data_IF_799655172769
#
_entry.id   IF_799655172769
#
_cell.length_a   1.000
_cell.length_b   1.000
_cell.length_c   1.000
_cell.angle_alpha   90.00
_cell.angle_beta   90.00
_cell.angle_gamma   90.00
#
_symmetry.space_group_name_H-M   'P 1'
#
loop_
_entity.id
_entity.type
_entity.pdbx_description
1 polymer ?
#
# COMPACT_ATOMS: atom_id res chain seq x y z
N UNK A 1 6.59 4.47 10.24
CA UNK A 1 6.25 5.15 9.33
C UNK A 1 7.36 6.03 8.51
N UNK A 2 7.99 7.23 9.83
CA UNK A 2 9.09 8.17 9.55
C UNK A 2 10.70 7.09 9.67
N UNK A 3 10.60 5.73 10.52
CA UNK A 3 11.60 4.76 10.24
C UNK A 3 12.00 4.59 8.96
N UNK A 4 10.99 4.40 8.63
CA UNK A 4 11.36 3.89 6.63
C UNK A 4 11.57 4.72 5.92
N UNK A 5 10.65 6.17 6.08
CA UNK A 5 11.64 7.10 5.16
C UNK A 5 13.21 7.73 5.29
N UNK A 6 12.88 7.46 6.69
CA UNK A 6 14.89 7.24 6.46
C UNK A 6 16.03 6.39 6.37
N UNK A 7 15.07 5.29 6.44
CA UNK A 7 16.56 4.10 5.70
C UNK A 7 16.44 3.96 4.54
N UNK A 8 15.57 4.43 3.32
CA UNK A 8 15.51 4.60 2.35
C UNK A 8 15.60 5.78 1.81
N UNK A 9 16.43 7.02 2.73
CA UNK A 9 16.98 8.39 2.33
C UNK A 9 15.84 9.82 1.64
N UNK A 10 14.44 9.32 2.49
CA UNK A 10 13.21 9.84 2.05
C UNK A 10 13.46 11.54 2.94
N UNK A 11 14.26 11.27 4.15
CA UNK A 11 13.79 12.41 4.98
C UNK A 11 15.59 12.53 5.33
N UNK A 12 16.00 13.51 5.86
CA UNK A 12 17.45 13.89 6.53
C UNK A 12 17.45 13.48 7.77
N UNK A 13 18.74 13.25 8.43
CA UNK A 13 18.97 12.71 9.71
C UNK A 13 18.18 13.31 10.82
N UNK A 14 18.72 14.82 10.29
CA UNK A 14 18.17 15.88 11.45
C UNK A 14 16.04 16.00 11.52
N UNK A 15 15.89 15.58 9.98
CA UNK A 15 14.11 15.42 10.16
C UNK A 15 13.80 14.08 11.07
N UNK A 16 14.77 12.75 10.81
CA UNK A 16 14.10 11.77 11.43
C UNK A 16 14.86 11.81 13.02
N UNK A 17 15.57 12.57 13.77
CA UNK A 17 16.33 12.70 14.89
C UNK A 17 14.78 13.54 15.51
N UNK A 18 14.41 14.80 14.95
CA UNK A 18 13.26 15.45 15.28
C UNK A 18 12.16 14.90 15.37
N UNK A 19 11.94 13.62 15.04
CA UNK A 19 10.43 12.96 14.97
C UNK A 19 10.42 11.40 16.57
N UNK A 20 11.90 11.17 16.56
CA UNK A 20 12.04 10.24 17.56
C UNK A 20 12.45 11.03 19.06
N UNK A 21 12.82 12.11 18.95
CA UNK A 21 12.53 13.20 20.08
C UNK A 21 11.26 13.65 20.84
N UNK A 22 10.65 14.02 19.37
CA UNK A 22 9.67 14.84 20.06
C UNK A 22 7.92 14.02 19.99
N UNK A 23 8.22 13.34 19.10
CA UNK A 23 6.90 12.85 18.44
C UNK A 23 6.58 11.01 19.54
N UNK A 24 5.49 10.93 19.96
CA UNK A 24 4.95 9.63 20.74
C UNK A 24 4.00 9.25 19.90
N UNK A 25 4.17 7.86 19.32
CA UNK A 25 3.38 7.14 18.70
C UNK A 25 2.50 6.04 19.49
N UNK A 26 2.82 6.08 20.83
CA UNK A 26 2.62 5.10 21.57
C UNK A 26 1.03 5.20 22.42
N UNK A 27 0.55 6.06 22.48
CA UNK A 27 -0.35 6.71 23.06
C UNK A 27 -1.59 7.21 22.26
N UNK A 28 -2.49 6.22 21.67
CA UNK A 28 -3.83 7.42 21.13
C UNK A 28 -4.58 8.45 21.49
N UNK A 29 -4.42 9.47 20.80
CA UNK A 29 -4.55 10.83 21.40
C UNK A 29 -3.75 11.57 22.16
N UNK A 30 -2.03 10.87 22.08
CA UNK A 30 -1.49 11.86 22.90
C UNK A 30 -1.66 13.19 21.76
N UNK A 31 -1.63 14.44 22.87
CA UNK A 31 -1.54 15.82 21.93
C UNK A 31 0.09 15.59 21.53
N UNK A 32 0.09 16.04 20.34
CA UNK A 32 1.15 16.24 19.47
C UNK A 32 1.81 17.43 20.01
N UNK A 33 3.38 17.39 20.34
CA UNK A 33 3.97 18.64 20.06
C UNK A 33 4.16 19.64 19.26
N UNK A 34 4.37 20.74 19.54
CA UNK A 34 4.86 21.75 18.31
C UNK A 34 5.96 20.89 17.01
N UNK A 35 7.06 21.17 18.29
CA UNK A 35 7.94 20.37 17.59
C UNK A 35 7.72 18.92 16.94
N UNK A 36 6.77 18.18 16.82
CA UNK A 36 6.53 17.18 16.27
C UNK A 36 5.66 16.95 15.18
N UNK A 37 4.86 18.64 15.47
CA UNK A 37 4.12 18.53 13.90
C UNK A 37 5.19 19.00 13.16
N UNK A 38 6.25 20.28 13.53
CA UNK A 38 6.99 20.38 12.61
C UNK A 38 7.63 19.43 11.71
N UNK A 39 8.53 18.29 12.49
CA UNK A 39 9.11 17.50 12.50
C UNK A 39 8.61 16.38 10.69
N UNK A 40 7.13 16.34 11.66
CA UNK A 40 6.00 15.73 10.83
C UNK A 40 6.49 16.19 9.62
N UNK A 41 5.87 17.93 9.20
CA UNK A 41 5.59 18.40 8.48
C UNK A 41 7.08 18.63 7.26
N UNK A 42 7.91 18.71 7.86
CA UNK A 42 9.45 18.27 7.27
C UNK A 42 9.65 17.45 6.50
N UNK A 43 9.06 15.89 7.25
CA UNK A 43 8.95 14.97 6.52
C UNK A 43 7.89 14.86 5.43
N UNK A 44 6.82 15.26 5.65
CA UNK A 44 5.72 15.47 4.80
C UNK A 44 6.12 16.29 3.21
N UNK A 45 6.93 17.11 3.21
CA UNK A 45 7.54 18.49 2.44
C UNK A 45 8.52 17.44 1.43
N UNK A 46 9.27 16.86 2.56
CA UNK A 46 10.02 16.04 1.75
C UNK A 46 10.07 14.63 0.49
N UNK A 47 8.53 14.55 1.07
CA UNK A 47 7.57 13.42 -0.11
C UNK A 47 6.63 13.75 -0.64
N UNK A 48 6.69 15.61 -1.02
CA UNK A 48 5.65 15.99 -2.13
C UNK A 48 5.94 15.99 -3.78
N UNK A 49 6.99 15.57 -3.68
CA UNK A 49 6.92 14.93 -5.01
C UNK A 49 7.51 13.42 -5.59
N UNK A 50 7.23 12.53 -4.72
CA UNK A 50 7.65 11.27 -4.10
C UNK A 50 5.94 10.44 -4.06
N UNK A 51 5.94 9.49 -4.45
CA UNK A 51 4.55 8.76 -4.35
C UNK A 51 4.73 7.58 -3.46
N UNK A 52 3.69 7.87 -2.00
CA UNK A 52 4.21 7.16 -0.89
C UNK A 52 3.46 5.72 -0.90
N UNK A 53 2.89 5.49 -2.16
CA UNK A 53 2.60 4.37 -2.52
C UNK A 53 3.72 3.11 -3.09
N UNK A 54 4.68 3.70 -3.63
CA UNK A 54 5.36 3.40 -4.35
C UNK A 54 6.42 4.44 -4.73
N UNK A 55 7.47 4.55 -3.90
CA UNK A 55 9.25 5.14 -3.59
C UNK A 55 9.72 5.14 -5.24
N UNK A 56 9.66 4.22 -5.61
CA UNK A 56 10.46 4.13 -6.99
C UNK A 56 9.65 4.12 -8.27
N UNK A 57 8.31 4.41 -8.11
CA UNK A 57 7.86 4.40 -9.38
C UNK A 57 7.62 5.81 -9.58
N UNK A 58 7.40 5.97 -11.16
CA UNK A 58 8.12 7.68 -11.56
C UNK A 58 6.48 8.31 -11.19
N UNK A 59 6.38 9.32 -11.33
CA UNK A 59 4.45 10.09 -11.00
C UNK A 59 4.35 10.62 -12.03
N UNK A 60 2.98 10.35 -11.78
CA UNK A 60 2.04 11.05 -13.75
C UNK A 60 2.27 12.56 -14.11
N UNK A 61 3.19 12.70 -15.17
CA UNK A 61 3.31 13.57 -15.47
C UNK A 61 2.24 14.36 -16.11
N UNK A 62 0.54 14.11 -16.45
CA UNK A 62 -0.21 14.67 -16.70
C UNK A 62 -1.55 14.16 -16.51
N UNK A 63 -2.48 15.06 -16.14
CA UNK A 63 -3.57 14.66 -15.34
C UNK A 63 -4.47 14.21 -17.02
N UNK A 64 -3.98 14.80 -17.97
CA UNK A 64 -4.53 15.02 -19.55
C UNK A 64 -5.08 13.76 -19.64
N UNK A 65 -6.28 13.78 -20.41
CA UNK A 65 -6.49 12.41 -21.35
C UNK A 65 -6.12 12.65 -22.63
N UNK A 66 -5.24 11.17 -22.91
CA UNK A 66 -4.63 11.37 -24.12
C UNK A 66 -6.01 11.01 -25.51
N UNK A 67 -5.91 11.46 -26.37
CA UNK A 67 -5.86 11.00 -27.64
C UNK A 67 -5.18 9.91 -28.64
N UNK A 68 -4.96 9.23 -29.63
CA UNK A 68 -6.00 8.24 -28.73
C UNK A 68 -5.47 7.67 -27.15
N UNK A 69 -6.22 7.07 -26.64
CA UNK A 69 -6.37 6.36 -25.41
C UNK A 69 -5.14 5.36 -25.16
N UNK A 70 -4.01 5.63 -24.06
CA UNK A 70 -3.03 4.40 -24.07
C UNK A 70 -4.03 2.74 -23.79
N UNK A 71 -2.95 2.16 -24.46
CA UNK A 71 -2.98 0.55 -24.43
C UNK A 71 -2.81 -0.16 -22.82
N UNK A 72 -3.91 -0.28 -22.51
CA UNK A 72 -3.51 -0.94 -21.36
C UNK A 72 -2.01 -2.13 -21.46
N UNK A 73 -1.13 -1.94 -20.14
CA UNK A 73 -0.38 -2.83 -20.16
C UNK A 73 0.09 -3.69 -18.87
N UNK A 74 0.20 -4.64 -18.70
CA UNK A 74 0.45 -5.43 -17.91
C UNK A 74 1.66 -5.54 -17.09
N UNK A 75 2.85 -4.89 -18.01
CA UNK A 75 4.12 -5.12 -18.07
C UNK A 75 5.14 -3.68 -17.53
N UNK A 76 3.94 -2.64 -17.59
CA UNK A 76 4.33 -1.28 -17.57
C UNK A 76 3.11 -0.66 -16.42
N UNK A 77 3.29 -0.50 -15.38
CA UNK A 77 2.35 0.43 -14.44
C UNK A 77 2.51 1.67 -14.99
N UNK A 78 1.29 2.45 -15.59
CA UNK A 78 0.81 4.10 -15.68
C UNK A 78 0.55 4.64 -14.60
N UNK A 79 1.24 5.66 -14.15
CA UNK A 79 0.94 6.33 -12.62
C UNK A 79 -0.27 7.16 -13.15
N UNK A 80 -0.41 7.77 -14.32
CA UNK A 80 -1.87 8.76 -14.43
C UNK A 80 -2.88 7.69 -14.32
N UNK A 81 -3.29 6.29 -13.98
CA UNK A 81 -4.23 5.06 -14.01
C UNK A 81 -5.46 6.13 -13.67
N UNK A 82 -5.14 6.60 -12.29
CA UNK A 82 -6.47 7.48 -11.09
C UNK A 82 -7.39 8.41 -12.61
N UNK A 83 -6.68 9.40 -12.93
CA UNK A 83 -7.59 9.91 -14.15
C UNK A 83 -8.14 9.12 -15.38
N UNK A 84 -7.87 8.15 -15.47
CA UNK A 84 -8.61 7.45 -17.04
C UNK A 84 -9.63 6.82 -16.12
N UNK A 85 -9.61 6.32 -15.08
CA UNK A 85 -10.44 5.89 -14.23
C UNK A 85 -11.77 6.30 -14.09
N UNK A 86 -11.82 7.63 -13.19
CA UNK A 86 -12.28 8.97 -12.92
C UNK A 86 -13.35 9.23 -14.32
N UNK A 87 -12.22 9.57 -14.90
CA UNK A 87 -12.77 10.01 -16.51
C UNK A 87 -13.87 8.54 -17.32
N UNK A 88 -13.89 7.44 -16.72
CA UNK A 88 -14.56 6.10 -17.77
C UNK A 88 -15.39 6.07 -16.63
N UNK A 89 -15.42 6.16 -15.26
CA UNK A 89 -16.67 6.00 -14.43
C UNK A 89 -17.44 7.04 -14.36
N UNK A 90 -17.23 8.11 -14.85
CA UNK A 90 -18.10 9.33 -15.02
C UNK A 90 -19.04 9.22 -16.00
N UNK A 91 -18.82 8.86 -17.31
CA UNK A 91 -19.35 8.76 -18.38
C UNK A 91 -20.35 8.03 -18.50
N UNK A 92 -21.70 8.71 -19.19
CA UNK A 92 -23.16 8.31 -18.87
C UNK A 92 -23.11 6.81 -19.39
N UNK A 93 -23.10 6.81 -20.57
CA UNK A 93 -23.13 5.55 -21.37
C UNK A 93 -22.74 4.07 -20.71
N UNK A 94 -21.11 4.53 -19.43
CA UNK A 94 -20.74 3.34 -18.54
C UNK A 94 -21.73 3.54 -17.36
N UNK A 95 -22.18 4.67 -17.01
CA UNK A 95 -23.17 4.70 -15.61
C UNK A 95 -24.04 4.12 -16.12
N UNK A 96 -24.70 4.10 -17.15
CA UNK A 96 -26.14 3.58 -17.23
C UNK A 96 -25.80 1.80 -17.70
N UNK A 97 -24.65 0.89 -18.06
CA UNK A 97 -24.09 0.00 -18.48
C UNK A 97 -24.11 -0.87 -16.83
N UNK A 98 -23.80 0.07 -16.06
CA UNK A 98 -23.44 -0.50 -14.19
C UNK A 98 -24.66 -0.42 -13.47
N UNK A 99 -25.90 0.23 -14.39
CA UNK A 99 -26.85 0.46 -13.49
C UNK A 99 -26.17 1.54 -12.58
N UNK A 100 -25.05 2.00 -12.18
CA UNK A 100 -25.30 3.66 -11.38
C UNK A 100 -25.58 5.08 -11.52
N UNK A 101 -25.89 6.11 -11.01
CA UNK A 101 -26.26 7.24 -10.74
C UNK A 101 -27.91 6.87 -11.03
N UNK A 102 -28.76 5.71 -10.88
CA UNK A 102 -29.97 6.14 -11.39
C UNK A 102 -30.82 7.13 -10.74
N UNK A 103 -30.60 7.52 -9.44
CA UNK A 103 -31.52 8.55 -9.24
C UNK A 103 -30.73 10.04 -9.32
N UNK A 104 -29.76 10.03 -10.30
CA UNK A 104 -29.28 11.15 -10.48
C UNK A 104 -28.15 11.69 -9.45
N UNK A 105 -27.21 11.50 -8.79
CA UNK A 105 -26.72 11.95 -8.15
C UNK A 105 -26.24 13.48 -8.36
N UNK A 106 -25.89 14.65 -7.51
CA UNK A 106 -25.96 15.55 -7.05
C UNK A 106 -24.41 15.79 -7.49
N UNK A 107 -22.85 14.77 -7.72
CA UNK A 107 -22.10 15.02 -7.38
C UNK A 107 -21.24 14.19 -8.37
N UNK A 108 -20.38 13.82 -8.99
CA UNK A 108 -19.66 13.05 -9.88
C UNK A 108 -18.87 12.06 -9.29
N UNK A 109 -19.05 10.76 -9.55
CA UNK A 109 -18.25 10.06 -9.36
C UNK A 109 -16.36 9.50 -9.05
N UNK A 110 -16.10 9.99 -7.62
CA UNK A 110 -14.78 10.10 -7.41
C UNK A 110 -14.40 8.40 -7.09
N UNK A 111 -12.66 8.68 -6.75
CA UNK A 111 -12.51 7.21 -5.88
C UNK A 111 -12.46 6.85 -4.74
N UNK A 112 -12.07 7.76 -3.74
CA UNK A 112 -12.55 8.30 -2.38
C UNK A 112 -13.40 9.79 -2.12
N UNK A 113 -14.21 9.12 -1.33
CA UNK A 113 -15.05 10.43 -0.58
C UNK A 113 -14.45 11.98 0.51
N UNK A 114 -14.70 12.96 -0.24
CA UNK A 114 -13.81 13.58 0.77
C UNK A 114 -14.80 14.75 1.57
N UNK A 115 -15.90 13.96 1.74
CA UNK A 115 -16.80 14.14 2.85
C UNK A 115 -16.60 13.63 4.52
N UNK A 116 -16.15 12.13 3.93
CA UNK A 116 -15.74 11.39 5.37
C UNK A 116 -14.44 11.74 5.54
N UNK A 117 -14.18 12.88 6.18
CA UNK A 117 -12.82 13.61 7.20
C UNK A 117 -12.63 13.54 8.25
N UNK A 118 -13.77 12.50 8.96
CA UNK A 118 -13.65 12.57 10.41
C UNK A 118 -14.27 10.89 10.58
N UNK A 119 -13.31 9.54 10.74
CA UNK A 119 -13.75 8.26 11.07
C UNK A 119 -13.09 8.32 12.03
N UNK A 120 -13.53 7.90 13.00
CA UNK A 120 -14.30 7.67 14.97
C UNK A 120 -13.54 6.54 15.52
N UNK A 121 -13.54 5.93 14.82
CA UNK A 121 -13.20 4.14 15.43
C UNK A 121 -12.23 3.86 14.71
N UNK A 122 -10.73 3.79 15.19
CA UNK A 122 -9.62 2.99 14.44
C UNK A 122 -8.82 2.27 16.00
N UNK A 123 -9.43 0.88 15.70
CA UNK A 123 -8.50 -0.13 16.94
C UNK A 123 -6.81 0.17 16.34
N UNK A 124 -6.12 -0.09 17.91
CA UNK A 124 -4.47 -0.07 17.72
C UNK A 124 -3.86 -0.73 17.21
N UNK A 125 -4.97 -2.40 16.44
CA UNK A 125 -4.07 -3.42 16.60
C UNK A 125 -5.50 -4.50 15.81
N UNK A 126 -5.36 -5.28 14.78
CA UNK A 126 -6.38 -6.25 14.40
C UNK A 126 -5.69 -8.15 15.14
N UNK A 127 -4.44 -8.20 16.06
CA UNK A 127 -4.24 -9.08 16.38
C UNK A 127 -4.69 -10.22 16.86
N UNK A 128 -5.65 -9.73 18.00
CA UNK A 128 -6.48 -10.19 18.83
C UNK A 128 -7.64 -10.75 17.70
N UNK A 129 -8.17 -10.70 16.31
CA UNK A 129 -8.79 -11.16 15.61
C UNK A 129 -8.55 -12.20 15.03
N UNK A 130 -7.37 -11.90 13.99
CA UNK A 130 -6.35 -12.89 13.29
C UNK A 130 -6.14 -13.70 14.54
N UNK A 131 -5.69 -13.95 15.70
CA UNK A 131 -5.39 -15.46 16.85
C UNK A 131 -6.92 -15.53 16.72
N UNK A 132 -7.88 -15.20 16.75
CA UNK A 132 -9.43 -15.96 16.89
C UNK A 132 -9.98 -16.86 15.45
N UNK A 133 -9.68 -16.00 14.28
CA UNK A 133 -9.62 -16.65 12.94
C UNK A 133 -8.91 -17.49 12.78
N UNK A 134 -7.56 -17.73 13.28
CA UNK A 134 -6.44 -19.07 13.16
C UNK A 134 -6.93 -20.51 14.04
N UNK A 135 -7.44 -19.60 15.31
CA UNK A 135 -8.05 -20.75 16.41
C UNK A 135 -9.41 -21.45 15.95
N UNK A 136 -10.26 -20.84 14.92
CA UNK A 136 -11.66 -21.18 14.47
C UNK A 136 -11.42 -21.89 13.46
N UNK A 137 -10.30 -22.61 12.85
CA UNK A 137 -9.35 -23.10 11.58
C UNK A 137 -10.03 -22.14 10.47
N UNK A 138 -9.62 -20.59 10.39
CA UNK A 138 -10.09 -19.93 9.11
C UNK A 138 -8.68 -19.64 8.76
N UNK A 139 -8.52 -19.72 7.28
CA UNK A 139 -6.76 -19.95 6.66
C UNK A 139 -7.02 -18.41 6.39
N UNK A 140 -5.93 -17.93 7.08
CA UNK A 140 -5.84 -16.33 6.69
C UNK A 140 -3.82 -16.14 6.41
N UNK A 141 -4.14 -15.44 5.38
CA UNK A 141 -2.73 -14.44 4.58
C UNK A 141 -2.92 -13.33 4.75
N UNK A 142 -1.40 -12.95 5.19
CA UNK A 142 -1.58 -11.00 4.81
C UNK A 142 -0.03 -11.31 4.08
N UNK A 143 -0.69 -10.60 3.21
CA UNK A 143 0.54 -10.13 2.44
C UNK A 143 1.04 -8.48 2.70
N UNK A 144 2.29 -8.26 2.52
CA UNK A 144 2.69 -6.78 2.41
C UNK A 144 3.71 -6.63 0.98
N UNK A 145 4.49 -5.27 1.06
CA UNK A 145 5.09 -5.29 -0.34
C UNK A 145 6.62 -5.37 0.20
N UNK A 146 7.72 -5.53 -0.31
CA UNK A 146 9.09 -5.42 0.06
C UNK A 146 9.76 -4.13 -1.10
N UNK A 147 9.95 -3.00 -1.29
CA UNK A 147 10.57 -2.39 -2.17
C UNK A 147 11.84 -2.50 -2.59
N UNK A 148 12.82 -3.67 -2.29
CA UNK A 148 14.46 -3.35 -2.28
C UNK A 148 15.09 -3.91 -3.21
N UNK A 149 15.73 -3.67 -3.78
CA UNK A 149 16.41 -3.97 -5.03
C UNK A 149 17.48 -5.04 -4.85
N UNK A 150 17.65 -5.76 -5.88
CA UNK A 150 18.59 -6.74 -5.43
C UNK A 150 18.55 -8.32 -4.85
N UNK A 151 18.52 -8.57 -3.32
CA UNK A 151 19.00 -9.70 -2.85
C UNK A 151 17.89 -9.71 -1.75
N UNK A 152 17.52 -10.96 -1.29
CA UNK A 152 16.73 -11.03 -0.31
C UNK A 152 18.06 -10.63 1.21
N UNK A 153 17.29 -9.66 1.90
CA UNK A 153 18.19 -9.05 3.34
C UNK A 153 17.56 -10.09 4.25
N UNK A 154 18.14 -10.58 4.97
CA UNK A 154 18.45 -11.06 6.18
C UNK A 154 17.98 -9.59 6.85
N UNK A 155 17.33 -9.02 7.05
CA UNK A 155 17.27 -7.92 8.19
C UNK A 155 16.04 -8.10 9.25
N UNK A 156 16.27 -7.88 10.60
CA UNK A 156 16.03 -7.43 11.67
C UNK A 156 13.73 -7.41 11.83
N UNK A 157 13.00 -8.46 12.16
CA UNK A 157 11.83 -8.06 12.32
C UNK A 157 11.39 -7.62 13.79
N UNK A 158 11.74 -6.26 14.33
CA UNK A 158 11.27 -5.64 15.46
C UNK A 158 10.01 -5.14 14.99
N UNK A 159 8.87 -5.85 15.25
CA UNK A 159 7.67 -5.32 16.52
C UNK A 159 6.58 -6.47 16.23
N UNK A 160 6.63 -7.81 15.56
CA UNK A 160 6.95 -9.29 16.51
C UNK A 160 7.86 -9.92 16.98
N UNK A 161 8.03 -9.70 18.63
CA UNK A 161 9.07 -10.36 19.00
C UNK A 161 8.41 -11.68 18.98
N UNK A 162 8.73 -12.38 18.06
CA UNK A 162 9.19 -13.92 17.67
C UNK A 162 10.15 -14.21 16.57
N UNK A 163 11.48 -14.22 16.52
CA UNK A 163 12.66 -14.97 16.09
C UNK A 163 12.04 -15.22 14.59
N UNK A 164 12.74 -15.15 13.73
CA UNK A 164 12.68 -15.60 12.22
C UNK A 164 12.43 -15.31 11.25
N UNK A 165 12.74 -14.50 10.41
CA UNK A 165 11.72 -14.39 9.23
C UNK A 165 11.40 -15.94 8.54
N UNK A 166 11.99 -17.26 8.89
CA UNK A 166 11.18 -18.19 8.85
C UNK A 166 9.61 -18.47 9.22
N UNK A 167 9.55 -17.77 10.48
CA UNK A 167 8.27 -17.69 11.31
C UNK A 167 7.33 -17.11 10.95
N UNK A 168 7.86 -15.83 10.03
CA UNK A 168 6.31 -15.17 9.38
C UNK A 168 6.13 -15.59 7.83
N UNK A 169 6.91 -16.54 7.24
CA UNK A 169 6.02 -17.58 6.22
C UNK A 169 5.80 -18.42 6.86
N UNK A 170 5.97 -19.01 7.69
CA UNK A 170 4.75 -20.06 8.72
C UNK A 170 3.89 -19.73 9.26
N UNK A 171 3.89 -18.46 9.73
CA UNK A 171 2.12 -17.71 9.53
C UNK A 171 1.96 -17.20 8.92
N UNK A 172 1.65 -17.58 7.35
CA UNK A 172 1.34 -16.42 6.31
C UNK A 172 1.88 -15.58 5.85
N UNK A 173 2.75 -15.03 6.61
CA UNK A 173 3.63 -13.46 6.09
C UNK A 173 4.12 -13.58 4.57
N UNK A 174 4.13 -12.67 3.66
CA UNK A 174 4.30 -12.77 2.42
C UNK A 174 4.41 -11.63 1.40
N UNK A 175 5.49 -11.52 1.57
CA UNK A 175 6.36 -10.50 0.39
C UNK A 175 6.17 -10.20 -0.94
N UNK A 176 6.04 -9.34 -1.84
CA UNK A 176 5.70 -9.50 -3.31
C UNK A 176 6.53 -8.51 -3.41
N UNK A 177 7.87 -8.37 -3.83
CA UNK A 177 9.33 -7.95 -4.66
C UNK A 177 8.97 -6.87 -5.69
N UNK A 178 9.11 -5.21 -5.43
CA UNK A 178 8.71 -4.61 -6.52
C UNK A 178 7.73 -4.50 -6.59
N UNK A 179 6.74 -4.33 -5.81
CA UNK A 179 5.40 -4.15 -5.70
C UNK A 179 5.21 -2.77 -4.62
N UNK A 180 4.01 -1.59 -4.64
CA UNK A 180 3.88 -0.73 -4.64
C UNK A 180 2.55 -0.94 -4.17
N UNK A 181 2.01 -0.03 -2.47
CA UNK A 181 0.27 -0.25 -2.37
C UNK A 181 -0.51 -1.13 -2.93
N UNK A 182 -0.48 -0.98 -4.17
CA UNK A 182 -1.62 -1.94 -5.15
C UNK A 182 -0.44 -2.64 -5.51
N UNK A 183 -0.30 -3.95 -5.08
CA UNK A 183 0.34 -4.89 -5.52
C UNK A 183 -0.15 -5.67 -6.99
N UNK A 184 -1.35 -5.69 -7.25
CA UNK A 184 -1.74 -6.52 -8.32
C UNK A 184 -1.34 -5.33 -9.19
N UNK A 185 -1.32 -4.36 -9.02
CA UNK A 185 -1.26 -3.19 -10.26
C UNK A 185 0.26 -3.26 -10.91
N UNK A 186 1.42 -3.01 -9.94
CA UNK A 186 3.18 -3.35 -10.17
C UNK A 186 3.57 -4.24 -10.24
N UNK A 187 2.80 -5.61 -9.95
CA UNK A 187 3.19 -7.04 -9.66
C UNK A 187 2.13 -8.07 -10.24
N UNK A 188 1.54 -7.74 -11.53
CA UNK A 188 0.14 -8.78 -11.70
C UNK A 188 0.15 -10.11 -11.78
N UNK A 189 1.83 -10.32 -12.56
CA UNK A 189 2.29 -11.97 -12.18
C UNK A 189 2.13 -12.61 -10.89
N UNK A 190 3.00 -11.81 -10.00
CA UNK A 190 3.36 -12.03 -8.38
C UNK A 190 1.87 -12.41 -7.54
N UNK A 191 0.98 -11.36 -8.23
CA UNK A 191 -0.48 -11.18 -7.44
C UNK A 191 -0.98 -12.45 -7.48
N UNK A 192 -1.90 -12.79 -9.05
CA UNK A 192 -2.24 -14.10 -9.30
C UNK A 192 -1.85 -15.20 -9.15
N UNK A 193 -0.48 -15.33 -8.73
CA UNK A 193 0.31 -16.76 -8.42
C UNK A 193 0.05 -16.89 -6.92
N UNK A 194 -0.14 -15.37 -6.04
CA UNK A 194 -0.47 -15.36 -4.73
C UNK A 194 -2.27 -15.88 -4.31
N UNK A 195 -2.93 -15.06 -5.56
CA UNK A 195 -4.54 -15.33 -5.17
C UNK A 195 -4.76 -16.99 -5.32
N UNK A 196 -4.33 -17.11 -6.67
CA UNK A 196 -4.43 -18.81 -6.91
C UNK A 196 -3.47 -19.56 -6.00
N UNK A 197 -2.63 -19.71 -5.32
CA UNK A 197 -2.33 -20.35 -4.19
C UNK A 197 -3.11 -20.22 -3.05
N UNK A 198 -3.78 -19.09 -2.58
CA UNK A 198 -4.60 -19.17 -1.38
C UNK A 198 -5.78 -19.93 -1.88
N UNK A 199 -6.28 -19.66 -2.91
CA UNK A 199 -7.56 -19.98 -3.14
C UNK A 199 -7.09 -21.97 -3.33
N UNK A 200 -6.66 -22.20 -3.95
CA UNK A 200 -6.01 -23.58 -4.07
C UNK A 200 -5.83 -24.45 -2.81
N UNK A 201 -4.96 -23.93 -1.20
CA UNK A 201 -4.54 -23.91 -0.05
C UNK A 201 -3.63 -24.87 -0.72
N UNK A 202 -2.52 -24.34 -1.53
CA UNK A 202 -1.46 -24.54 -1.87
C UNK A 202 0.03 -23.50 -0.98
N UNK A 203 1.13 -23.87 -0.76
CA UNK A 203 1.87 -23.55 -0.21
C UNK A 203 2.22 -22.01 -1.61
N UNK A 204 3.17 -21.22 -1.28
CA UNK A 204 3.54 -20.50 -2.18
C UNK A 204 4.93 -21.37 -3.55
N UNK A 205 5.11 -21.22 -4.11
CA UNK A 205 6.30 -21.71 -4.94
C UNK A 205 7.52 -21.40 -4.16
N UNK A 206 8.54 -21.72 -4.27
CA UNK A 206 10.21 -21.43 -3.92
C UNK A 206 10.57 -20.20 -4.61
N UNK A 207 11.01 -19.48 -4.38
CA UNK A 207 11.60 -18.21 -5.26
C UNK A 207 12.47 -18.70 -5.89
N UNK A 208 12.88 -19.49 -6.14
CA UNK A 208 13.97 -20.59 -7.14
C UNK A 208 13.56 -20.92 -8.48
N UNK A 209 12.00 -20.80 -8.54
CA UNK A 209 11.24 -21.01 -9.78
C UNK A 209 10.70 -20.14 -10.31
N UNK A 210 10.24 -18.50 -9.43
CA UNK A 210 9.93 -17.78 -9.49
C UNK A 210 10.18 -16.78 -10.55
N UNK A 211 11.83 -17.24 -11.06
CA UNK A 211 12.14 -16.67 -12.41
C UNK A 211 11.95 -17.28 -13.96
N UNK A 212 11.58 -18.12 -13.81
CA UNK A 212 11.71 -19.28 -15.01
C UNK A 212 10.15 -19.19 -15.58
N UNK A 213 9.66 -18.12 -15.72
CA UNK A 213 8.27 -18.49 -16.49
C UNK A 213 7.82 -16.36 -16.78
#
# INVERSE_FOLDING_TARGET
MYDFFWTHALISDETAEGIDKNCNFTAAGAATSALCDDASDEAGESLRDIDIYNIYAPNCQSEKLVTPPIAPSIENFDPCTDYYVDAYLNRPDVQKAMHANVTRLDHPWSACSEVLTRWVDSAKTVLPIIRELMKNNIRVWVYRLETLTGECPSLPADSLSTSSSSLWRQNGGQTVRGAGHEVPSYQPRRALVLVQNFLAGKALPDCKECEQN
#
